data_IF_810292486900
#
_entry.id   IF_810292486900
#
_cell.length_a   1.000
_cell.length_b   1.000
_cell.length_c   1.000
_cell.angle_alpha   90.00
_cell.angle_beta   90.00
_cell.angle_gamma   90.00
#
_symmetry.space_group_name_H-M   'P 1'
#
loop_
_entity.id
_entity.type
_entity.pdbx_description
1 polymer ?
#
# COMPACT_ATOMS: atom_id res chain seq x y z
N UNK A 1 3.35 -7.64 16.41
CA UNK A 1 1.69 -7.67 15.69
C UNK A 1 1.35 -6.00 15.56
N UNK A 2 1.35 -5.55 14.36
CA UNK A 2 1.21 -4.62 13.97
C UNK A 2 0.53 -3.85 13.07
N UNK A 3 -0.23 -2.61 13.13
CA UNK A 3 -2.03 -2.61 12.18
C UNK A 3 -0.83 -1.35 11.28
N UNK A 4 -0.66 -1.46 10.16
CA UNK A 4 -0.17 -0.60 9.13
C UNK A 4 -1.50 0.54 9.07
N UNK A 5 -0.81 1.93 8.87
CA UNK A 5 -1.25 2.72 8.00
C UNK A 5 -1.49 3.26 6.46
N UNK A 6 -2.34 3.20 5.80
CA UNK A 6 -2.33 3.93 4.71
C UNK A 6 -1.36 4.26 3.35
N UNK A 7 -0.56 5.37 4.55
CA UNK A 7 0.79 5.89 3.88
C UNK A 7 2.17 4.70 4.16
N UNK A 8 1.79 4.34 5.39
CA UNK A 8 2.78 3.06 5.14
C UNK A 8 2.91 1.95 4.35
N UNK A 9 1.64 1.15 3.83
CA UNK A 9 1.47 0.38 2.69
C UNK A 9 1.62 0.97 1.59
N UNK A 10 1.24 2.02 1.64
CA UNK A 10 1.59 2.81 -0.03
C UNK A 10 2.58 2.91 -0.51
N UNK A 11 3.51 3.16 0.47
CA UNK A 11 4.80 4.14 0.54
C UNK A 11 5.84 3.28 -0.73
N UNK A 12 5.70 1.76 -0.87
CA UNK A 12 6.44 1.23 -1.77
C UNK A 12 6.47 1.57 -3.03
N UNK A 13 5.18 1.77 -3.40
CA UNK A 13 4.38 2.31 -4.83
C UNK A 13 4.51 3.90 -5.16
N UNK A 14 5.38 4.43 -4.31
CA UNK A 14 5.48 6.01 -4.57
C UNK A 14 6.85 6.21 -6.26
N UNK A 15 6.83 7.50 -6.28
CA UNK A 15 7.40 7.00 -7.55
C UNK A 15 9.71 7.76 -6.97
N UNK A 16 9.24 7.61 -5.81
CA UNK A 16 10.45 8.21 -4.64
C UNK A 16 10.31 7.78 -3.50
N UNK A 17 10.09 6.73 -3.06
CA UNK A 17 9.99 6.13 -1.28
C UNK A 17 10.75 6.43 -0.95
N UNK A 18 10.02 6.84 0.88
CA UNK A 18 11.34 6.87 1.44
C UNK A 18 11.99 5.57 2.43
N UNK A 19 13.45 5.15 1.89
CA UNK A 19 14.25 3.77 2.30
C UNK A 19 14.13 3.73 3.11
N UNK A 20 14.00 4.04 4.47
CA UNK A 20 13.61 3.71 5.60
C UNK A 20 12.23 3.17 6.06
N UNK A 21 11.29 3.41 5.68
CA UNK A 21 10.17 2.97 5.55
C UNK A 21 10.03 1.53 4.87
N UNK A 22 9.94 1.77 3.71
CA UNK A 22 10.93 0.55 3.07
C UNK A 22 11.62 -0.41 3.52
N UNK A 23 12.82 -0.38 4.26
CA UNK A 23 13.57 -1.14 4.66
C UNK A 23 13.09 -1.93 6.58
N UNK A 24 12.42 -0.53 6.90
CA UNK A 24 11.52 -1.15 8.13
C UNK A 24 10.41 -2.08 7.88
N UNK A 25 9.63 -1.87 6.51
CA UNK A 25 8.42 -3.28 6.11
C UNK A 25 8.87 -4.33 5.69
N UNK A 26 10.02 -4.67 5.05
CA UNK A 26 10.66 -5.45 4.94
C UNK A 26 11.56 -6.44 5.85
N UNK A 27 11.97 -5.50 6.93
CA UNK A 27 12.53 -6.37 8.08
C UNK A 27 10.74 -7.47 9.26
N UNK A 28 9.47 -6.97 8.56
CA UNK A 28 9.12 -7.24 9.63
C UNK A 28 8.53 -8.73 9.12
N UNK A 29 7.78 -9.55 9.72
CA UNK A 29 7.42 -11.39 9.18
C UNK A 29 6.11 -10.84 8.83
N UNK A 30 5.59 -10.85 7.88
CA UNK A 30 4.02 -10.83 7.23
C UNK A 30 2.68 -11.35 7.94
N UNK A 31 3.12 -12.14 9.15
CA UNK A 31 2.10 -12.88 9.52
C UNK A 31 2.08 -12.22 11.01
N UNK A 32 2.71 -10.96 11.36
CA UNK A 32 2.60 -9.80 12.25
C UNK A 32 2.25 -8.79 11.79
N UNK A 33 1.95 -8.72 9.96
CA UNK A 33 1.37 -7.04 9.76
C UNK A 33 0.06 -7.41 9.58
N UNK A 34 -0.76 -6.13 10.04
CA UNK A 34 -2.36 -6.52 9.51
C UNK A 34 -2.86 -5.06 8.88
N UNK A 35 -3.73 -5.13 8.05
CA UNK A 35 -4.49 -4.01 7.87
C UNK A 35 -6.19 -3.98 8.39
N UNK A 36 -6.34 -3.02 8.57
CA UNK A 36 -7.77 -2.39 9.03
C UNK A 36 -8.73 -2.51 7.76
N UNK A 37 -9.64 -2.95 8.11
CA UNK A 37 -10.68 -2.76 6.57
C UNK A 37 -10.89 -1.02 5.88
N UNK A 38 -10.33 -0.32 7.16
CA UNK A 38 -10.42 1.42 6.60
C UNK A 38 -9.70 1.60 5.78
N UNK A 39 -8.13 0.95 6.28
CA UNK A 39 -6.90 1.53 5.07
C UNK A 39 -6.95 0.00 3.83
N UNK A 40 -7.78 -0.44 4.13
CA UNK A 40 -8.70 -1.54 2.63
C UNK A 40 -9.43 -0.26 2.04
N UNK A 41 -10.10 0.23 2.74
CA UNK A 41 -11.20 0.88 1.43
C UNK A 41 -10.55 2.05 1.42
N UNK A 42 -9.42 2.82 1.76
CA UNK A 42 -8.40 3.91 1.35
C UNK A 42 -7.84 3.25 0.47
N UNK A 43 -7.23 2.23 0.37
CA UNK A 43 -6.45 1.74 -0.66
C UNK A 43 -7.49 1.61 -1.97
N UNK A 44 -8.35 0.61 -1.76
CA UNK A 44 -9.76 0.89 -3.24
C UNK A 44 -10.00 1.95 -3.90
N UNK A 45 -10.20 2.94 -2.79
CA UNK A 45 -10.84 4.45 -3.07
C UNK A 45 -9.37 5.07 -3.91
N UNK A 46 -8.12 4.83 -3.30
CA UNK A 46 -7.45 5.31 -3.81
C UNK A 46 -6.79 4.78 -5.81
N UNK A 47 -7.21 3.66 -5.72
CA UNK A 47 -7.30 3.36 -7.19
C UNK A 47 -8.44 3.71 -7.73
N UNK A 48 -9.61 3.50 -7.35
CA UNK A 48 -10.90 4.07 -8.26
C UNK A 48 -10.30 5.49 -8.65
N UNK A 49 -9.81 6.22 -7.81
CA UNK A 49 -9.79 7.92 -8.31
C UNK A 49 -8.85 7.94 -9.26
N UNK A 50 -7.48 6.84 -9.75
CA UNK A 50 -6.56 6.93 -10.89
C UNK A 50 -7.54 7.63 -12.28
N UNK A 51 -6.45 8.07 -12.85
CA UNK A 51 -7.23 8.15 -14.77
C UNK A 51 -6.84 6.76 -14.88
N UNK A 52 -8.05 6.67 -16.32
CA UNK A 52 -8.12 5.48 -16.74
C UNK A 52 -6.47 5.32 -17.54
N UNK A 53 -6.14 4.47 -17.45
CA UNK A 53 -4.38 4.05 -18.20
C UNK A 53 -3.25 2.68 -17.27
N UNK A 54 -2.39 2.43 -17.73
CA UNK A 54 -1.84 1.43 -16.88
C UNK A 54 -1.70 1.38 -15.71
N UNK A 55 -1.68 2.38 -14.97
CA UNK A 55 -1.36 2.23 -13.74
C UNK A 55 -2.65 1.91 -12.91
N UNK A 56 -3.87 2.23 -13.35
CA UNK A 56 -4.98 1.93 -12.65
C UNK A 56 -5.14 0.15 -13.26
N UNK A 57 -5.12 0.21 -14.18
CA UNK A 57 -5.50 -1.26 -14.77
C UNK A 57 -4.59 -2.05 -14.18
N UNK A 58 -3.31 -2.19 -14.12
CA UNK A 58 -2.39 -2.83 -13.05
C UNK A 58 -2.80 -3.10 -11.81
N UNK A 59 -3.14 -2.42 -11.14
CA UNK A 59 -3.68 -2.07 -9.90
C UNK A 59 -5.40 -2.76 -9.85
N UNK A 60 -5.61 -2.98 -11.05
CA UNK A 60 -7.35 -3.77 -10.77
C UNK A 60 -7.40 -5.04 -11.40
N UNK A 61 -6.39 -5.42 -12.01
CA UNK A 61 -6.29 -6.74 -12.66
C UNK A 61 -5.69 -7.80 -11.41
N UNK A 62 -6.64 -8.67 -10.98
CA UNK A 62 -6.25 -9.85 -10.45
C UNK A 62 -5.45 -10.82 -11.06
#
# INVERSE_FOLDING_TARGET
MILLDTNVISEPLRAAPEPRVVAWLDAQPVETLFLSVVTVAELRLGVARLPHGRRRNRLIEH
#
